data_IF_535533497911
#
_entry.id   IF_535533497911
#
_cell.length_a   1.000
_cell.length_b   1.000
_cell.length_c   1.000
_cell.angle_alpha   90.00
_cell.angle_beta   90.00
_cell.angle_gamma   90.00
#
_symmetry.space_group_name_H-M   'P 1'
#
loop_
_entity.id
_entity.type
_entity.pdbx_description
1 polymer ?
#
# COMPACT_ATOMS: atom_id res chain seq x y z
N UNK A 1 11.37 -3.33 -0.18
CA UNK A 1 10.54 -3.15 -0.89
C UNK A 1 9.61 -3.93 -0.81
N UNK A 2 8.67 -4.83 -0.56
CA UNK A 2 8.25 -6.04 -0.40
C UNK A 2 7.34 -6.02 -2.00
N UNK A 3 7.67 -7.43 -2.68
CA UNK A 3 7.36 -7.44 -4.05
C UNK A 3 5.72 -7.83 -3.93
N UNK A 4 5.14 -7.91 -3.09
CA UNK A 4 3.75 -8.53 -2.83
C UNK A 4 2.35 -6.88 -2.53
N UNK A 5 2.49 -5.95 -3.17
CA UNK A 5 2.12 -4.99 -3.06
C UNK A 5 0.06 -4.87 -2.98
N UNK A 6 -0.52 -6.29 -2.84
CA UNK A 6 -2.15 -6.56 -3.40
C UNK A 6 -2.66 -6.38 -4.63
N UNK A 7 -1.73 -5.49 -5.04
CA UNK A 7 -2.20 -4.95 -6.91
C UNK A 7 -2.68 -3.59 -6.52
N UNK A 8 -3.43 -2.72 -7.67
CA UNK A 8 -4.11 -1.83 -7.86
C UNK A 8 -5.04 -1.59 -6.45
N UNK A 9 -4.92 -0.33 -5.88
CA UNK A 9 -5.79 0.45 -4.36
C UNK A 9 -7.44 0.24 -5.08
N UNK A 10 -7.27 0.31 -6.29
CA UNK A 10 -9.31 0.44 -6.24
C UNK A 10 -9.44 -0.12 -8.00
N UNK A 11 -10.60 -0.38 -8.06
CA UNK A 11 -10.91 -1.13 -9.40
C UNK A 11 -10.46 -0.84 -10.69
N UNK A 12 -9.98 -1.35 -11.75
CA UNK A 12 -9.12 -0.75 -12.65
C UNK A 12 -10.94 -0.92 -13.63
N UNK A 13 -10.77 -0.05 -14.59
CA UNK A 13 -12.11 0.19 -15.36
C UNK A 13 -12.37 -0.95 -16.07
N UNK A 14 -10.77 -1.54 -16.75
CA UNK A 14 -11.23 -2.84 -17.29
C UNK A 14 -10.59 -3.84 -16.22
N UNK A 15 -11.53 -4.80 -15.59
CA UNK A 15 -10.85 -5.79 -15.63
C UNK A 15 -10.60 -6.74 -15.92
N UNK A 16 -10.38 -7.24 -16.96
CA UNK A 16 -10.10 -8.30 -18.20
C UNK A 16 -8.79 -8.05 -18.61
N UNK A 17 -8.65 -6.24 -19.10
CA UNK A 17 -7.13 -6.16 -19.24
C UNK A 17 -6.67 -6.05 -17.97
N UNK A 18 -6.61 -5.88 -16.83
CA UNK A 18 -5.98 -5.81 -15.42
C UNK A 18 -5.34 -7.03 -15.24
N UNK A 19 -6.45 -8.15 -15.66
CA UNK A 19 -5.66 -9.65 -15.35
C UNK A 19 -5.04 -9.93 -16.47
N UNK A 20 -5.33 -10.37 -17.47
CA UNK A 20 -4.31 -10.07 -18.53
C UNK A 20 -4.32 -8.83 -20.23
N UNK A 21 -3.51 -8.19 -19.57
CA UNK A 21 -3.41 -6.92 -20.20
C UNK A 21 -2.21 -7.57 -21.61
N UNK A 22 -2.81 -7.25 -23.16
CA UNK A 22 -2.48 -7.65 -24.15
C UNK A 22 -1.84 -7.20 -24.63
N UNK A 23 -0.70 -6.29 -24.00
CA UNK A 23 0.35 -5.73 -24.08
C UNK A 23 1.22 -5.31 -23.27
N UNK A 24 2.71 -5.46 -22.98
CA UNK A 24 3.59 -4.27 -21.43
C UNK A 24 2.61 -3.42 -21.66
N UNK A 25 2.67 -2.30 -22.31
CA UNK A 25 2.76 -1.28 -22.44
C UNK A 25 0.91 -1.09 -21.43
N UNK A 26 -0.10 -2.09 -21.98
CA UNK A 26 -0.56 -1.78 -21.17
C UNK A 26 -0.52 -2.21 -19.44
N UNK A 27 -0.26 -3.06 -19.31
CA UNK A 27 -0.33 -4.45 -18.32
C UNK A 27 0.57 -2.26 -17.16
N UNK A 28 1.86 -2.23 -17.34
CA UNK A 28 2.19 -0.82 -16.99
C UNK A 28 1.25 0.17 -16.84
N UNK A 29 0.74 0.60 -17.84
CA UNK A 29 -0.62 2.11 -17.77
C UNK A 29 -1.61 1.66 -16.92
N UNK A 30 -1.54 -0.08 -16.18
CA UNK A 30 -2.28 -0.57 -15.22
C UNK A 30 -2.12 -0.46 -14.28
N UNK A 31 -0.85 -0.56 -13.93
CA UNK A 31 -0.24 -0.70 -12.64
C UNK A 31 0.30 0.71 -12.19
N UNK A 32 0.46 1.72 -13.21
CA UNK A 32 0.45 3.05 -13.11
C UNK A 32 -0.75 3.17 -11.81
N UNK A 33 -0.26 3.91 -10.58
CA UNK A 33 -0.99 4.13 -9.33
C UNK A 33 -0.43 3.91 -8.29
N UNK A 34 -1.88 4.32 -7.35
CA UNK A 34 -1.46 3.56 -5.76
C UNK A 34 -1.61 1.91 -5.66
N UNK A 35 -0.82 1.07 -5.13
CA UNK A 35 -1.11 -0.11 -4.83
C UNK A 35 -2.32 0.07 -3.77
N UNK A 36 -2.40 -1.53 -3.47
CA UNK A 36 -3.71 -1.55 -2.29
C UNK A 36 -2.91 -1.68 -0.60
N UNK A 37 -1.69 -1.94 -0.94
CA UNK A 37 -0.33 -1.54 0.45
C UNK A 37 -0.20 0.13 0.40
N UNK A 38 -0.08 0.81 -0.70
CA UNK A 38 -0.05 2.17 -0.37
C UNK A 38 -1.23 2.70 0.48
N UNK A 39 -2.34 2.09 -0.28
CA UNK A 39 -4.05 2.83 0.50
C UNK A 39 -4.03 2.27 1.82
N UNK A 40 -3.39 0.98 2.17
CA UNK A 40 -3.80 0.64 3.92
C UNK A 40 -2.63 1.31 4.63
N UNK A 41 -1.42 1.60 4.28
CA UNK A 41 -0.70 2.31 4.62
C UNK A 41 -1.33 4.28 5.09
N UNK A 42 -1.79 4.62 3.75
CA UNK A 42 -2.73 5.51 3.69
C UNK A 42 -3.71 6.11 5.11
N UNK A 43 -4.32 4.44 5.12
CA UNK A 43 -5.24 4.73 6.12
C UNK A 43 -4.60 4.55 7.93
N UNK A 44 -3.54 3.79 7.66
CA UNK A 44 -2.83 3.43 9.00
C UNK A 44 -2.14 4.75 9.35
N UNK A 45 -1.75 6.10 8.62
CA UNK A 45 -0.64 7.16 8.91
C UNK A 45 -1.09 7.88 10.32
N UNK A 46 -3.02 8.29 10.12
CA UNK A 46 -3.55 9.15 11.05
C UNK A 46 -3.12 8.68 12.66
N UNK A 47 -3.38 7.00 12.67
CA UNK A 47 -3.06 6.29 14.03
C UNK A 47 -1.69 6.12 14.35
N UNK A 48 -0.88 5.83 13.24
CA UNK A 48 0.59 5.80 13.40
C UNK A 48 1.40 6.93 13.47
N UNK A 49 0.95 8.46 13.19
CA UNK A 49 1.26 9.68 13.39
C UNK A 49 1.13 9.92 15.21
N UNK A 50 -0.11 9.52 15.39
CA UNK A 50 -0.35 9.83 16.63
C UNK A 50 0.07 8.89 17.54
N UNK A 51 0.66 8.00 17.55
CA UNK A 51 1.11 6.83 18.09
C UNK A 51 2.77 7.19 18.41
N UNK A 52 3.49 8.29 17.20
CA UNK A 52 4.99 8.49 17.22
C UNK A 52 5.30 9.61 17.97
N UNK A 53 3.90 10.67 18.20
CA UNK A 53 4.02 11.31 18.79
C UNK A 53 4.17 11.19 20.56
N UNK A 54 4.23 10.21 21.24
CA UNK A 54 4.36 9.43 22.45
C UNK A 54 5.65 9.05 22.55
N UNK A 55 6.59 8.92 21.73
CA UNK A 55 8.33 9.01 21.71
C UNK A 55 8.93 10.46 20.93
N UNK A 56 9.24 11.34 21.77
CA UNK A 56 9.68 12.54 21.46
C UNK A 56 11.07 12.76 21.34
N UNK A 57 12.00 11.06 21.19
CA UNK A 57 13.52 11.31 20.51
C UNK A 57 13.40 11.11 19.69
N UNK A 58 12.57 10.35 18.56
CA UNK A 58 12.44 9.67 17.27
C UNK A 58 11.84 10.62 16.63
N UNK A 59 12.66 10.28 14.98
CA UNK A 59 12.02 11.02 14.21
C UNK A 59 10.83 10.51 14.07
N UNK A 60 9.65 11.02 13.82
CA UNK A 60 8.20 10.75 14.32
C UNK A 60 8.08 10.72 12.64
N UNK A 61 8.40 11.29 11.71
CA UNK A 61 8.01 11.48 10.17
C UNK A 61 8.83 9.79 9.68
N UNK A 62 9.46 9.10 10.24
CA UNK A 62 10.52 7.94 9.68
C UNK A 62 9.27 6.69 10.40
N UNK A 63 9.23 7.22 11.98
CA UNK A 63 8.57 5.95 12.54
C UNK A 63 7.29 5.74 12.24
N UNK A 64 6.31 6.93 11.71
CA UNK A 64 4.79 7.47 11.54
C UNK A 64 5.02 6.33 10.07
N UNK A 65 6.10 6.41 9.57
CA UNK A 65 6.00 6.01 7.63
C UNK A 65 6.19 4.98 7.86
N UNK A 66 7.62 3.89 8.59
CA UNK A 66 7.42 2.56 9.09
C UNK A 66 6.09 1.82 9.43
N UNK A 67 5.49 2.27 10.35
CA UNK A 67 4.70 1.86 11.43
C UNK A 67 3.37 1.80 10.56
N UNK A 68 3.33 2.69 9.54
CA UNK A 68 2.00 2.37 8.80
C UNK A 68 2.00 1.58 7.70
N UNK A 69 3.03 1.32 7.16
CA UNK A 69 3.60 0.24 5.86
C UNK A 69 3.74 -1.46 6.52
N UNK A 70 4.11 -1.30 7.68
CA UNK A 70 4.21 -2.38 8.41
C UNK A 70 2.55 -3.07 9.16
N UNK A 71 1.91 -2.43 9.41
CA UNK A 71 0.00 -2.02 8.87
C UNK A 71 -0.24 -2.73 7.70
N UNK A 72 0.17 -1.96 6.68
CA UNK A 72 -0.52 -2.61 5.38
C UNK A 72 0.03 -4.19 5.09
N UNK A 73 1.41 -4.02 5.71
CA UNK A 73 1.90 -5.86 5.06
C UNK A 73 1.08 -6.87 6.28
N UNK A 74 1.38 -6.17 7.07
CA UNK A 74 0.18 -7.10 8.30
C UNK A 74 -1.24 -7.25 7.99
N UNK A 75 -1.73 -6.65 7.36
CA UNK A 75 -3.38 -6.96 6.47
C UNK A 75 -3.38 -7.58 5.14
N UNK A 76 -2.33 -6.97 4.29
CA UNK A 76 -2.19 -8.20 2.95
C UNK A 76 -2.13 -9.52 3.60
N UNK A 77 -0.99 -9.88 4.34
CA UNK A 77 -0.50 -11.09 5.31
C UNK A 77 -2.23 -12.05 5.75
N UNK A 78 -2.84 -10.94 6.51
CA UNK A 78 -4.56 -11.64 6.63
C UNK A 78 -5.15 -11.99 5.60
N UNK A 79 -5.58 -11.10 4.76
CA UNK A 79 -5.95 -11.27 3.52
C UNK A 79 -5.52 -12.69 2.72
N UNK A 80 -4.29 -13.14 2.78
CA UNK A 80 -3.54 -14.43 1.57
C UNK A 80 -4.17 -15.54 2.60
N UNK A 81 -4.58 -15.74 4.01
CA UNK A 81 -5.44 -16.36 4.85
C UNK A 81 -6.19 -17.32 4.27
#
# INVERSE_FOLDING_TARGET
>A
MSKNTGGPAFPVHDPFAAHQPGTVDLAQRLAEGMTLRDYFAAKSLPAAYNWALEYPEEDHWTLTASEAYNMADAMLAERAK
#
